data_IF_890875112594
#
_entry.id   IF_890875112594
#
_cell.length_a   1.000
_cell.length_b   1.000
_cell.length_c   1.000
_cell.angle_alpha   90.00
_cell.angle_beta   90.00
_cell.angle_gamma   90.00
#
_symmetry.space_group_name_H-M   'P 1'
#
loop_
_entity.id
_entity.type
_entity.pdbx_description
1 polymer ?
#
# COMPACT_ATOMS: atom_id res chain seq x y z
N UNK A 1 7.20 -8.87 11.67
CA UNK A 1 7.93 -10.38 11.79
C UNK A 1 7.89 -10.95 12.75
N UNK A 2 6.95 -11.40 13.74
CA UNK A 2 6.86 -11.83 14.91
C UNK A 2 7.23 -13.18 14.98
N UNK A 3 7.39 -14.16 14.01
CA UNK A 3 7.95 -15.58 14.05
C UNK A 3 9.19 -15.12 14.04
N UNK A 4 10.60 -14.18 14.00
CA UNK A 4 11.93 -14.17 13.78
C UNK A 4 12.32 -13.91 15.13
N UNK A 5 11.87 -14.64 16.25
CA UNK A 5 12.91 -14.77 17.83
C UNK A 5 13.59 -15.50 17.83
N UNK A 6 14.75 -15.91 17.60
CA UNK A 6 15.71 -16.69 17.23
C UNK A 6 17.27 -16.07 17.45
N UNK A 7 18.18 -16.87 18.16
CA UNK A 7 19.67 -16.61 17.70
C UNK A 7 20.13 -16.39 16.23
N UNK A 8 19.60 -17.23 15.41
CA UNK A 8 19.87 -17.06 14.14
C UNK A 8 19.80 -15.77 13.42
N UNK A 9 19.10 -14.59 14.48
CA UNK A 9 18.55 -13.07 13.82
C UNK A 9 20.02 -12.26 14.02
N UNK A 10 20.85 -12.32 14.86
CA UNK A 10 21.86 -11.87 14.93
C UNK A 10 22.99 -11.37 14.21
N UNK A 11 22.97 -12.55 12.82
CA UNK A 11 23.77 -12.59 11.94
C UNK A 11 23.24 -12.38 10.46
N UNK A 12 22.00 -11.95 10.76
CA UNK A 12 20.74 -11.30 9.43
C UNK A 12 21.03 -9.63 9.04
N UNK A 13 21.21 -8.94 8.37
CA UNK A 13 20.79 -7.51 8.12
C UNK A 13 18.79 -7.50 7.85
N UNK A 14 18.86 -6.71 8.16
CA UNK A 14 17.48 -6.25 7.68
C UNK A 14 17.35 -4.92 7.06
N UNK A 15 15.89 -4.89 5.87
CA UNK A 15 15.72 -4.02 5.38
C UNK A 15 14.05 -4.47 5.49
N UNK A 16 13.90 -2.85 5.67
CA UNK A 16 12.84 -2.80 5.56
C UNK A 16 12.21 -1.86 5.01
N UNK A 17 11.12 -2.29 3.86
CA UNK A 17 10.90 -1.31 3.13
C UNK A 17 9.60 -0.34 3.66
N UNK A 18 9.54 0.83 3.89
CA UNK A 18 8.51 2.12 4.67
C UNK A 18 8.28 2.65 3.44
N UNK A 19 8.02 2.25 2.58
CA UNK A 19 7.28 3.73 0.94
C UNK A 19 5.82 3.87 1.38
N UNK A 20 5.31 3.37 2.49
CA UNK A 20 4.10 4.40 2.84
C UNK A 20 3.89 4.88 4.26
N UNK A 21 5.33 5.19 4.57
CA UNK A 21 5.64 5.63 5.84
C UNK A 21 4.34 6.84 6.54
N UNK A 22 4.32 7.89 5.85
CA UNK A 22 3.17 9.22 5.59
C UNK A 22 1.67 8.66 5.38
N UNK A 23 1.61 8.20 4.71
CA UNK A 23 -0.04 7.54 4.67
C UNK A 23 -0.64 6.80 5.40
N UNK A 24 -0.78 7.33 6.42
CA UNK A 24 -1.30 7.01 7.69
C UNK A 24 -2.63 8.00 8.22
N UNK A 25 -3.87 7.17 8.44
CA UNK A 25 -4.35 7.90 8.80
C UNK A 25 -4.82 8.30 10.71
N UNK A 26 -5.94 8.66 10.73
CA UNK A 26 -6.73 8.85 12.35
C UNK A 26 -5.56 8.87 13.28
N UNK A 27 -4.32 9.53 13.14
CA UNK A 27 -3.98 9.70 14.11
C UNK A 27 -2.15 8.48 14.25
N UNK A 28 -2.45 7.33 13.45
CA UNK A 28 -1.81 6.45 13.58
C UNK A 28 -0.21 6.68 12.47
N UNK A 29 0.70 6.26 13.46
CA UNK A 29 2.00 6.40 12.27
C UNK A 29 2.37 5.08 12.56
N UNK A 30 3.54 4.93 10.91
CA UNK A 30 4.34 3.72 10.81
C UNK A 30 5.06 3.51 11.61
N UNK A 31 5.82 2.48 12.10
CA UNK A 31 6.42 2.56 13.28
C UNK A 31 8.22 2.41 11.95
N UNK A 32 9.10 2.87 12.12
CA UNK A 32 10.16 3.06 11.59
C UNK A 32 11.15 1.44 12.46
N UNK A 33 12.00 1.10 11.35
CA UNK A 33 12.85 -0.21 12.16
C UNK A 33 13.96 0.60 13.33
N UNK A 34 13.95 1.79 12.38
CA UNK A 34 15.38 2.45 13.01
C UNK A 34 15.09 3.03 14.73
N UNK A 35 13.52 3.04 15.10
CA UNK A 35 13.36 3.33 16.17
C UNK A 35 13.73 2.06 17.58
N UNK A 36 13.70 0.99 16.97
CA UNK A 36 14.42 0.24 17.62
C UNK A 36 16.11 0.10 17.95
N UNK A 37 16.13 -0.01 19.63
CA UNK A 37 17.59 0.11 19.70
C UNK A 37 18.30 -1.18 19.47
N UNK A 38 19.77 -0.66 18.67
CA UNK A 38 20.67 -1.73 18.23
C UNK A 38 20.33 -2.06 16.81
N UNK A 39 19.31 -1.79 16.45
CA UNK A 39 18.36 -1.67 14.82
C UNK A 39 19.84 -0.94 14.00
N UNK A 40 19.96 0.08 14.09
CA UNK A 40 20.91 0.77 13.01
C UNK A 40 22.44 -0.12 12.88
N UNK A 41 22.94 -0.76 13.84
CA UNK A 41 23.60 -1.88 13.95
C UNK A 41 23.75 -2.88 12.61
N UNK A 42 22.44 -3.02 11.69
CA UNK A 42 22.14 -3.86 11.67
C UNK A 42 21.07 -4.32 9.99
N UNK A 43 20.22 -2.99 10.24
CA UNK A 43 19.46 -2.33 9.02
C UNK A 43 19.41 -1.03 8.43
N UNK A 44 18.64 -1.17 7.38
CA UNK A 44 18.56 0.01 6.41
C UNK A 44 17.37 0.21 6.38
N UNK A 45 16.45 1.26 5.81
CA UNK A 45 15.18 1.70 5.66
C UNK A 45 15.12 2.23 4.43
N UNK A 46 14.18 1.89 3.66
CA UNK A 46 13.97 1.96 2.35
C UNK A 46 13.15 3.41 2.45
N UNK A 47 12.60 4.78 2.08
CA UNK A 47 11.93 5.70 1.76
C UNK A 47 11.70 6.35 0.40
N UNK A 48 10.05 6.23 0.29
CA UNK A 48 10.12 6.65 -1.22
C UNK A 48 9.17 7.77 -1.10
N UNK A 49 9.60 9.14 -2.19
CA UNK A 49 8.82 10.20 -2.73
C UNK A 49 7.28 9.89 -3.33
N UNK A 50 7.54 8.38 -3.98
CA UNK A 50 6.17 8.21 -5.26
C UNK A 50 4.87 8.27 -4.41
N UNK A 51 4.62 7.56 -2.72
CA UNK A 51 3.59 7.91 -2.31
C UNK A 51 2.92 8.69 -1.37
N UNK A 52 4.15 9.46 -0.53
CA UNK A 52 3.76 10.15 0.61
C UNK A 52 3.80 12.10 -0.59
N UNK A 53 4.21 12.29 -1.20
CA UNK A 53 4.57 13.23 -2.10
C UNK A 53 3.61 13.61 -3.34
N UNK A 54 3.46 12.36 -3.76
CA UNK A 54 2.71 12.14 -5.42
C UNK A 54 3.45 12.02 -6.26
N UNK A 55 4.90 11.58 -6.06
CA UNK A 55 6.17 11.66 -7.31
C UNK A 55 6.43 10.58 -7.58
N UNK A 56 5.38 9.88 -8.33
CA UNK A 56 5.36 8.46 -8.82
C UNK A 56 6.63 8.15 -10.34
N UNK A 57 6.04 9.34 -11.14
CA UNK A 57 6.92 9.53 -12.40
C UNK A 57 8.50 10.01 -11.81
N UNK A 58 8.58 10.89 -10.87
CA UNK A 58 10.50 11.10 -10.59
C UNK A 58 11.03 10.21 -9.99
N UNK A 59 10.22 8.86 -9.88
CA UNK A 59 11.36 7.85 -9.66
C UNK A 59 12.54 8.16 -8.41
N UNK A 60 12.33 8.86 -7.64
CA UNK A 60 13.30 9.17 -6.44
C UNK A 60 13.06 8.48 -4.76
N UNK A 61 13.94 8.08 -4.46
CA UNK A 61 13.56 7.71 -2.59
C UNK A 61 15.20 7.61 -2.53
N UNK A 62 15.19 7.41 -0.95
CA UNK A 62 16.25 7.31 -0.49
C UNK A 62 16.33 5.91 0.35
N UNK A 63 17.58 5.58 0.82
CA UNK A 63 18.05 4.45 2.32
C UNK A 63 18.79 5.12 3.27
N UNK A 64 18.37 4.83 4.59
CA UNK A 64 19.11 5.20 5.37
C UNK A 64 19.13 4.36 6.43
N UNK A 65 19.98 3.71 7.44
CA UNK A 65 20.47 2.86 8.78
C UNK A 65 22.20 2.87 8.97
N UNK A 66 22.23 1.56 8.29
CA UNK A 66 23.55 0.95 8.99
C UNK A 66 24.36 1.51 7.90
N UNK A 67 25.32 2.48 8.06
CA UNK A 67 26.82 2.83 7.42
C UNK A 67 27.36 2.12 6.28
N UNK A 68 27.99 0.61 6.78
CA UNK A 68 28.45 -0.32 5.92
C UNK A 68 27.66 -0.62 4.94
N UNK A 69 26.18 -1.14 4.83
CA UNK A 69 25.03 -1.29 4.23
C UNK A 69 24.77 -0.29 3.23
N UNK A 70 24.89 1.06 4.03
CA UNK A 70 24.37 2.19 2.83
C UNK A 70 25.86 2.22 1.70
N UNK A 71 27.46 2.53 2.53
CA UNK A 71 28.48 2.17 1.70
C UNK A 71 28.28 1.24 0.78
N UNK A 72 27.66 0.26 1.04
CA UNK A 72 27.99 -1.05 -0.16
C UNK A 72 27.03 -0.28 -1.09
N UNK A 73 26.00 -0.08 -0.83
CA UNK A 73 24.35 0.27 -2.17
C UNK A 73 25.29 1.60 -2.71
N UNK A 74 25.77 2.61 -2.28
CA UNK A 74 26.30 3.72 -2.80
C UNK A 74 27.60 2.98 -3.89
N UNK A 75 28.40 2.01 -3.37
CA UNK A 75 29.04 1.86 -4.63
C UNK A 75 28.93 0.85 -5.81
N UNK A 76 27.28 0.28 -5.59
CA UNK A 76 26.66 -0.75 -6.38
C UNK A 76 26.10 0.17 -7.10
N UNK A 77 25.61 1.38 -7.07
CA UNK A 77 24.86 2.10 -7.52
C UNK A 77 26.00 2.96 -8.37
N UNK A 78 27.14 3.36 -8.09
CA UNK A 78 28.25 4.12 -8.81
C UNK A 78 28.32 3.55 -10.22
N UNK A 79 28.46 2.02 -10.20
CA UNK A 79 28.17 1.06 -11.77
C UNK A 79 27.03 0.92 -11.79
N UNK A 80 26.08 1.08 -11.59
CA UNK A 80 24.80 0.72 -12.03
C UNK A 80 24.11 2.01 -13.33
N UNK A 81 24.07 2.54 -12.28
CA UNK A 81 23.30 4.28 -12.95
C UNK A 81 24.31 5.85 -12.71
N UNK A 82 25.57 5.35 -12.47
CA UNK A 82 26.49 6.65 -12.46
C UNK A 82 26.03 7.60 -11.28
N UNK A 83 24.73 7.82 -10.55
CA UNK A 83 23.52 8.80 -9.78
C UNK A 83 22.75 8.93 -10.33
N UNK A 84 21.82 9.56 -9.42
CA UNK A 84 20.10 9.84 -10.09
C UNK A 84 20.66 11.79 -11.20
N UNK A 85 19.88 11.50 -11.93
CA UNK A 85 19.73 13.04 -12.27
C UNK A 85 19.49 13.94 -11.13
N UNK A 86 20.47 15.18 -11.47
CA UNK A 86 20.47 16.11 -10.83
C UNK A 86 19.01 17.02 -10.28
N UNK A 87 18.43 17.30 -11.70
CA UNK A 87 17.14 18.05 -11.20
C UNK A 87 16.00 17.26 -10.24
N UNK A 88 15.78 16.31 -10.70
CA UNK A 88 15.03 15.53 -9.81
C UNK A 88 15.86 15.08 -8.29
N UNK A 89 16.86 15.11 -7.84
CA UNK A 89 17.72 15.23 -6.79
C UNK A 89 16.92 16.47 -6.06
N UNK A 90 17.21 17.56 -6.77
CA UNK A 90 16.84 18.82 -6.37
C UNK A 90 15.53 18.91 -5.96
N UNK A 91 14.43 18.40 -6.95
CA UNK A 91 13.11 18.37 -6.71
C UNK A 91 12.76 17.79 -5.14
N UNK A 92 13.61 16.41 -5.02
CA UNK A 92 13.26 15.35 -3.94
C UNK A 92 13.98 16.40 -2.74
N UNK A 93 14.53 17.06 -2.94
CA UNK A 93 15.44 17.90 -1.55
C UNK A 93 13.84 19.25 -1.40
N UNK A 94 13.65 19.60 -2.31
CA UNK A 94 13.07 20.67 -2.08
C UNK A 94 11.13 20.26 -1.50
N UNK A 95 10.63 19.25 -2.06
CA UNK A 95 9.63 18.33 -1.90
C UNK A 95 9.86 17.76 -0.18
N UNK A 96 11.39 17.53 0.47
CA UNK A 96 11.71 16.83 1.90
C UNK A 96 11.46 18.27 2.61
N UNK A 97 12.13 19.30 1.91
CA UNK A 97 11.99 20.56 3.13
C UNK A 97 11.03 21.48 3.39
N UNK A 98 9.87 21.57 1.94
CA UNK A 98 8.98 22.18 1.87
C UNK A 98 7.57 21.24 1.76
N UNK A 99 7.77 20.63 1.57
CA UNK A 99 6.47 19.27 1.07
C UNK A 99 5.32 18.77 2.47
N UNK A 100 5.98 19.20 3.73
CA UNK A 100 4.75 18.74 4.65
C UNK A 100 3.52 18.58 4.47
N UNK A 101 3.09 19.99 4.41
CA UNK A 101 1.24 20.44 3.75
C UNK A 101 0.94 19.73 2.85
N UNK A 102 1.30 19.44 2.08
CA UNK A 102 1.06 18.10 0.68
C UNK A 102 0.83 17.22 1.00
N UNK A 103 1.67 16.69 2.02
CA UNK A 103 1.96 15.44 2.40
C UNK A 103 0.34 15.33 3.43
N UNK A 104 -0.21 15.96 4.16
CA UNK A 104 -1.23 16.24 4.89
C UNK A 104 -2.06 16.07 4.01
N UNK A 105 -2.69 16.96 2.88
CA UNK A 105 -3.67 16.77 1.51
C UNK A 105 -3.65 15.62 1.19
N UNK A 106 -1.95 15.16 0.46
CA UNK A 106 -2.56 13.60 0.35
C UNK A 106 -3.15 12.72 1.30
N UNK A 107 -2.87 12.97 2.64
CA UNK A 107 -3.13 12.06 3.57
C UNK A 107 -4.69 12.11 3.49
N UNK A 108 -4.90 13.50 3.98
CA UNK A 108 -6.50 13.89 3.59
C UNK A 108 -7.48 13.21 2.64
N UNK A 109 -6.71 13.33 1.78
CA UNK A 109 -7.27 12.89 -0.16
C UNK A 109 -7.77 11.32 0.60
N UNK A 110 -6.58 10.17 0.36
CA UNK A 110 -6.47 9.10 0.67
C UNK A 110 -7.56 8.29 1.81
N UNK A 111 -7.59 9.00 2.91
CA UNK A 111 -8.47 8.90 4.23
C UNK A 111 -9.97 9.08 3.51
N UNK A 112 -10.47 9.93 3.21
CA UNK A 112 -11.50 10.22 2.65
C UNK A 112 -11.97 8.85 1.35
N UNK A 113 -11.14 8.67 0.43
CA UNK A 113 -11.77 7.73 -0.46
C UNK A 113 -11.09 6.48 0.35
N UNK A 114 -11.04 5.96 1.71
CA UNK A 114 -10.53 4.88 2.46
C UNK A 114 -12.10 4.82 2.80
N UNK A 115 -12.41 6.02 3.56
CA UNK A 115 -13.56 6.16 4.31
C UNK A 115 -15.19 5.87 3.76
N UNK A 116 -15.14 6.59 2.06
CA UNK A 116 -15.83 6.60 1.24
C UNK A 116 -16.17 4.91 0.71
N UNK A 117 -15.11 3.57 0.59
CA UNK A 117 -15.20 2.68 -0.26
C UNK A 117 -15.26 1.70 1.22
N UNK A 118 -14.94 2.05 2.35
CA UNK A 118 -15.31 1.35 3.85
C UNK A 118 -16.92 1.25 4.34
N UNK A 119 -17.11 2.72 4.00
CA UNK A 119 -18.29 2.50 5.05
C UNK A 119 -19.64 2.38 3.92
N UNK A 120 -19.18 2.40 2.20
CA UNK A 120 -19.84 1.80 1.02
C UNK A 120 -19.93 0.05 1.38
N UNK A 121 -19.09 0.05 1.43
CA UNK A 121 -18.76 -2.27 1.19
C UNK A 121 -19.55 -2.53 2.66
N UNK A 122 -19.21 -1.70 3.84
CA UNK A 122 -19.99 -1.88 5.11
C UNK A 122 -22.16 -1.82 5.45
N UNK A 123 -21.97 -0.85 4.47
CA UNK A 123 -23.66 -0.14 4.54
C UNK A 123 -24.19 -1.35 3.72
N UNK A 124 -23.51 -2.12 2.81
CA UNK A 124 -23.81 -3.76 1.99
C UNK A 124 -24.06 -4.89 2.45
N UNK A 125 -23.36 -4.98 3.28
CA UNK A 125 -23.51 -6.44 4.38
C UNK A 125 -21.86 -6.45 4.12
N UNK A 126 -21.04 -6.33 3.55
CA UNK A 126 -19.42 -6.73 3.27
C UNK A 126 -18.40 -6.01 4.57
N UNK A 127 -18.80 -6.58 5.24
CA UNK A 127 -17.63 -6.33 6.88
C UNK A 127 -15.97 -6.12 6.15
N UNK A 128 -15.90 -4.88 6.51
CA UNK A 128 -14.43 -4.38 6.16
C UNK A 128 -13.79 -3.52 7.06
N UNK A 129 -12.58 -3.93 7.73
CA UNK A 129 -11.67 -3.02 8.96
C UNK A 129 -11.26 -1.81 7.80
N UNK A 130 -11.81 -0.73 8.02
CA UNK A 130 -10.71 0.36 7.63
C UNK A 130 -9.50 0.89 8.35
N UNK A 131 -8.53 0.56 6.90
CA UNK A 131 -6.99 0.69 6.99
C UNK A 131 -6.47 1.58 8.18
N UNK A 132 -5.32 1.33 9.11
CA UNK A 132 -5.26 2.96 9.52
C UNK A 132 -3.67 3.10 8.46
N UNK A 133 -3.16 2.79 7.31
CA UNK A 133 -2.69 3.24 6.56
C UNK A 133 -2.59 2.76 5.58
N UNK A 134 -2.15 3.18 4.70
CA UNK A 134 -1.89 3.09 3.01
C UNK A 134 -2.76 3.80 1.99
N UNK A 135 -2.56 3.17 0.77
CA UNK A 135 -3.58 3.56 -0.23
C UNK A 135 -4.69 2.41 -0.95
N UNK A 136 -4.22 1.43 -0.27
CA UNK A 136 -5.14 0.07 -0.29
C UNK A 136 -6.20 -0.54 0.54
N UNK A 137 -7.44 -0.74 0.70
CA UNK A 137 -7.94 -2.02 1.72
C UNK A 137 -8.12 -3.42 0.78
N UNK A 138 -7.41 -3.94 2.24
CA UNK A 138 -7.44 -5.60 1.91
C UNK A 138 -8.90 -6.31 2.50
N UNK A 139 -9.95 -6.06 1.66
CA UNK A 139 -10.97 -6.80 1.95
C UNK A 139 -11.66 -8.40 2.26
N UNK A 140 -11.76 -9.34 2.84
CA UNK A 140 -12.40 -10.70 3.16
C UNK A 140 -13.36 -11.07 1.94
N UNK A 141 -13.59 -11.54 1.20
CA UNK A 141 -14.34 -12.32 0.06
C UNK A 141 -15.59 -12.73 1.26
N UNK A 142 -16.79 -12.47 0.98
CA UNK A 142 -17.98 -12.38 2.36
C UNK A 142 -18.46 -13.96 1.37
N UNK A 143 -18.44 -14.80 2.70
CA UNK A 143 -18.41 -16.27 2.54
C UNK A 143 -19.63 -16.87 2.06
N UNK A 144 -20.90 -16.29 1.56
CA UNK A 144 -22.36 -16.19 1.00
C UNK A 144 -21.66 -16.37 -0.78
N UNK A 145 -20.49 -15.89 -1.07
CA UNK A 145 -20.27 -16.03 -2.50
C UNK A 145 -19.21 -17.62 -2.71
N UNK A 146 -18.83 -18.03 -1.36
CA UNK A 146 -18.24 -19.61 -1.51
C UNK A 146 -16.97 -19.34 -2.78
N UNK A 147 -16.28 -18.21 -3.34
CA UNK A 147 -15.92 -18.08 -4.25
C UNK A 147 -14.46 -17.92 -3.55
N UNK A 148 -13.22 -18.06 -4.63
CA UNK A 148 -11.83 -18.05 -4.63
C UNK A 148 -11.58 -16.34 -5.41
N UNK A 149 -10.35 -16.02 -5.16
CA UNK A 149 -10.20 -14.40 -4.76
C UNK A 149 -9.98 -14.25 -6.65
N UNK A 150 -9.24 -15.30 -6.90
CA UNK A 150 -9.34 -15.01 -9.10
C UNK A 150 -10.61 -14.93 -9.72
N UNK A 151 -11.78 -15.87 -9.32
CA UNK A 151 -12.74 -16.24 -9.56
C UNK A 151 -13.79 -15.19 -9.76
N UNK A 152 -13.84 -14.43 -8.09
CA UNK A 152 -14.02 -13.28 -7.69
C UNK A 152 -14.30 -11.74 -8.07
N UNK A 153 -12.83 -12.03 -8.31
CA UNK A 153 -11.69 -10.22 -9.04
C UNK A 153 -12.42 -10.30 -10.70
N UNK A 154 -13.02 -11.45 -11.28
CA UNK A 154 -13.33 -12.08 -12.61
C UNK A 154 -14.98 -11.53 -12.57
N UNK A 155 -15.62 -11.43 -11.80
CA UNK A 155 -16.98 -11.48 -11.66
C UNK A 155 -17.18 -9.97 -11.10
N UNK A 156 -16.46 -9.11 -10.64
CA UNK A 156 -16.16 -8.23 -10.14
C UNK A 156 -15.88 -7.26 -11.71
N UNK A 157 -15.24 -7.53 -12.24
CA UNK A 157 -14.57 -6.88 -13.68
C UNK A 157 -15.55 -7.41 -14.61
N UNK A 158 -15.93 -8.39 -14.83
CA UNK A 158 -17.20 -9.04 -15.86
C UNK A 158 -18.76 -7.75 -15.73
N UNK A 159 -18.62 -7.84 -14.55
CA UNK A 159 -20.59 -7.70 -14.29
C UNK A 159 -20.83 -6.64 -13.67
N UNK A 160 -20.03 -6.21 -12.82
CA UNK A 160 -19.38 -4.97 -12.32
C UNK A 160 -18.63 -3.52 -12.55
N UNK A 161 -18.07 -4.11 -13.50
CA UNK A 161 -16.69 -3.00 -14.14
C UNK A 161 -16.30 -2.53 -12.93
N UNK A 162 -15.44 -3.17 -12.68
CA UNK A 162 -14.81 -3.18 -10.94
C UNK A 162 -13.62 -3.55 -11.38
N UNK A 163 -12.55 -3.45 -11.30
CA UNK A 163 -11.41 -4.08 -11.42
C UNK A 163 -10.53 -3.94 -9.58
N UNK A 164 -10.07 -5.20 -9.94
CA UNK A 164 -9.61 -5.32 -8.29
C UNK A 164 -8.48 -6.54 -8.22
N UNK A 165 -7.45 -6.45 -7.25
CA UNK A 165 -6.25 -7.66 -7.50
C UNK A 165 -6.69 -8.63 -6.23
N UNK A 166 -6.47 -9.80 -6.97
CA UNK A 166 -7.13 -10.99 -6.26
C UNK A 166 -5.89 -11.21 -5.28
N UNK A 167 -6.24 -11.96 -3.99
CA UNK A 167 -5.51 -11.86 -2.88
C UNK A 167 -4.26 -13.13 -3.22
N UNK A 168 -4.48 -14.09 -4.27
CA UNK A 168 -4.16 -15.16 -4.45
C UNK A 168 -2.44 -14.62 -5.16
N UNK A 169 -2.24 -13.31 -5.88
CA UNK A 169 -1.33 -12.55 -6.13
C UNK A 169 -0.43 -12.11 -5.50
N UNK A 170 -0.51 -12.26 -3.86
CA UNK A 170 0.19 -11.70 -2.70
C UNK A 170 0.62 -13.02 -1.86
N UNK A 171 -0.07 -14.22 -2.55
CA UNK A 171 0.71 -15.86 -1.87
C UNK A 171 -0.72 -16.43 -1.49
N UNK A 172 -0.77 -17.77 -1.16
CA UNK A 172 -1.39 -18.98 -1.00
C UNK A 172 -2.34 -17.91 0.20
N UNK A 173 -2.11 -17.81 1.23
CA UNK A 173 -2.86 -17.30 2.38
C UNK A 173 -3.61 -16.21 1.79
N UNK A 174 -3.40 -15.27 0.95
CA UNK A 174 -4.08 -14.18 0.38
C UNK A 174 -5.37 -14.86 -0.50
N UNK A 175 -5.73 -15.93 -0.94
CA UNK A 175 -6.48 -16.33 -1.50
C UNK A 175 -8.54 -16.08 -0.65
N UNK A 176 -8.52 -15.90 0.15
CA UNK A 176 -10.01 -15.74 0.40
C UNK A 176 -10.13 -14.18 0.87
N UNK A 177 -9.63 -13.19 0.06
CA UNK A 177 -9.04 -12.22 0.05
C UNK A 177 -8.99 -11.02 -1.57
N UNK A 178 -9.27 -10.20 -1.31
CA UNK A 178 -9.38 -8.81 -2.69
C UNK A 178 -8.73 -7.52 -2.09
N UNK A 179 -7.64 -6.76 -3.02
CA UNK A 179 -7.24 -5.44 -2.30
C UNK A 179 -7.73 -4.97 -2.98
N UNK A 180 -8.49 -4.17 -2.94
CA UNK A 180 -8.77 -2.77 -3.21
C UNK A 180 -7.89 -1.53 -3.11
N UNK A 181 -7.85 -0.67 -4.63
CA UNK A 181 -6.87 0.63 -4.20
C UNK A 181 -7.40 1.81 -4.20
N UNK A 182 -6.95 3.02 -3.31
CA UNK A 182 -7.97 3.99 -3.38
C UNK A 182 -7.07 4.85 -4.49
N UNK A 183 -7.17 4.83 -5.78
CA UNK A 183 -6.54 5.99 -6.58
C UNK A 183 -7.52 6.54 -7.17
N UNK A 184 -8.89 6.27 -7.18
CA UNK A 184 -9.59 6.72 -8.40
C UNK A 184 -10.43 7.71 -7.13
N UNK A 185 -10.82 8.19 -7.96
CA UNK A 185 -12.08 9.13 -7.21
C UNK A 185 -13.30 8.95 -6.14
N UNK A 186 -13.57 10.06 -4.96
CA UNK A 186 -14.73 9.43 -4.37
C UNK A 186 -16.26 9.14 -5.44
N UNK A 187 -16.59 10.33 -6.37
CA UNK A 187 -17.00 9.60 -7.58
C UNK A 187 -17.24 8.34 -8.23
N UNK A 188 -16.03 8.21 -8.71
CA UNK A 188 -15.63 6.50 -9.09
C UNK A 188 -15.81 5.29 -8.36
N UNK A 189 -15.45 5.91 -6.96
CA UNK A 189 -15.51 5.32 -5.86
C UNK A 189 -17.13 4.81 -5.26
N UNK A 190 -17.81 5.79 -5.69
CA UNK A 190 -19.35 5.44 -4.83
C UNK A 190 -19.98 4.91 -6.44
N UNK A 191 -19.84 5.45 -7.81
CA UNK A 191 -20.33 4.43 -8.72
C UNK A 191 -19.96 3.06 -8.91
N UNK A 192 -18.71 2.58 -8.56
CA UNK A 192 -18.30 1.56 -8.27
C UNK A 192 -19.31 0.54 -7.22
N UNK A 193 -19.36 1.00 -5.85
CA UNK A 193 -20.40 0.52 -4.84
C UNK A 193 -21.96 0.21 -5.25
N UNK A 194 -22.38 1.58 -6.51
CA UNK A 194 -23.31 1.57 -6.51
C UNK A 194 -24.14 -0.19 -7.84
N UNK A 195 -22.61 -0.37 -8.45
CA UNK A 195 -22.41 -1.16 -9.54
C UNK A 195 -22.10 -2.73 -8.78
N UNK A 196 -21.57 -2.27 -8.05
CA UNK A 196 -21.53 -3.53 -7.01
C UNK A 196 -22.85 -4.25 -6.25
N UNK A 197 -22.96 -3.22 -5.78
CA UNK A 197 -24.96 -3.10 -4.86
C UNK A 197 -25.38 -4.13 -6.12
N UNK A 198 -25.82 -3.65 -7.03
CA UNK A 198 -26.60 -4.34 -8.16
C UNK A 198 -26.50 -5.83 -8.80
N UNK A 199 -25.37 -6.11 -8.64
CA UNK A 199 -24.43 -7.51 -8.84
C UNK A 199 -24.28 -8.35 -8.03
N UNK A 200 -24.10 -8.07 -6.42
CA UNK A 200 -23.51 -8.66 -5.62
C UNK A 200 -25.29 -9.07 -4.36
N UNK A 201 -25.97 -8.18 -4.44
CA UNK A 201 -27.01 -8.22 -3.65
C UNK A 201 -28.17 -9.42 -4.42
N UNK A 202 -27.95 -9.70 -5.49
CA UNK A 202 -28.63 -10.78 -6.42
C UNK A 202 -27.70 -11.80 -6.70
N UNK A 203 -27.33 -12.98 -6.35
CA UNK A 203 -27.01 -14.14 -6.57
C UNK A 203 -27.69 -15.03 -7.32
N UNK A 204 -27.44 -14.91 -8.99
CA UNK A 204 -28.26 -16.15 -9.80
C UNK A 204 -29.80 -15.44 -10.26
N UNK A 205 -28.96 -14.66 -11.41
CA UNK A 205 -29.95 -15.51 -12.68
C UNK A 205 -29.00 -16.54 -13.33
N UNK A 206 -29.51 -17.90 -13.34
CA UNK A 206 -28.96 -19.01 -14.19
C UNK A 206 -28.99 -18.49 -15.38
N UNK A 207 -27.45 -18.45 -16.36
CA UNK A 207 -27.68 -18.28 -17.56
C UNK A 207 -28.19 -18.79 -18.04
N UNK A 208 -29.05 -18.98 -18.84
CA UNK A 208 -29.97 -19.96 -20.08
C UNK A 208 -29.57 -19.68 -21.11
#
# INVERSE_FOLDING_TARGET
ASWSRGLGDVYKRQVHDLAYADLCFDGYKAPSILEVDGAKDIAVEFFTLSKSYNMPGWRIGFCCGNAELIGALARLKSYFDYGHFTPVQVAGIEALNNGDEYVEEICNMYKSRRDTLCDGLNSMGWEVEKPKATMFVWAKIPERFNMKSLEFSKILLEEANVAVSPGIGFGEYGDDFIRFSLIENDQRTKQALKLSLIHISEPTRPRS
#
